data_IF_074660892794
#
_entry.id   IF_074660892794
#
_cell.length_a   1.000
_cell.length_b   1.000
_cell.length_c   1.000
_cell.angle_alpha   90.00
_cell.angle_beta   90.00
_cell.angle_gamma   90.00
#
_symmetry.space_group_name_H-M   'P 1'
#
loop_
_entity.id
_entity.type
_entity.pdbx_description
1 polymer ?
#
# COMPACT_ATOMS: atom_id res chain seq x y z
N UNK A 1 29.66 12.20 -40.74
CA UNK A 1 28.50 11.74 -40.23
C UNK A 1 28.57 10.97 -39.22
N UNK A 2 29.72 10.70 -38.18
CA UNK A 2 29.51 10.39 -36.97
C UNK A 2 28.38 10.87 -35.52
N UNK A 3 27.71 12.16 -35.77
CA UNK A 3 26.88 12.34 -35.12
C UNK A 3 25.40 12.00 -34.41
N UNK A 4 24.99 11.30 -35.98
CA UNK A 4 23.51 11.05 -36.07
C UNK A 4 23.53 9.66 -35.56
N UNK A 5 23.98 9.07 -35.66
CA UNK A 5 24.36 7.49 -35.00
C UNK A 5 24.04 7.19 -34.14
N UNK A 6 25.01 8.03 -33.00
CA UNK A 6 25.16 8.46 -31.39
C UNK A 6 23.86 9.06 -30.71
N UNK A 7 23.22 10.15 -31.25
CA UNK A 7 21.98 10.14 -30.72
C UNK A 7 21.19 9.50 -30.85
N UNK A 8 21.12 8.80 -32.07
CA UNK A 8 19.90 7.66 -32.11
C UNK A 8 20.06 6.36 -31.00
N UNK A 9 21.10 5.96 -30.73
CA UNK A 9 21.01 5.78 -29.49
C UNK A 9 21.15 5.75 -28.29
N UNK A 10 21.37 6.82 -28.01
CA UNK A 10 20.56 7.18 -26.72
C UNK A 10 19.50 7.74 -26.47
N UNK A 11 18.69 8.06 -27.98
CA UNK A 11 17.06 8.40 -27.69
C UNK A 11 16.48 6.30 -27.36
N UNK A 12 16.87 5.58 -28.55
CA UNK A 12 16.46 4.25 -28.02
C UNK A 12 16.19 3.28 -26.67
N UNK A 13 17.43 4.20 -25.92
CA UNK A 13 18.31 3.36 -24.68
C UNK A 13 17.09 4.42 -23.80
N UNK A 14 16.58 5.83 -24.10
CA UNK A 14 15.67 6.55 -23.04
C UNK A 14 14.52 5.83 -23.33
N UNK A 15 13.90 6.10 -24.21
CA UNK A 15 12.13 5.31 -24.41
C UNK A 15 12.52 3.99 -24.23
N UNK A 16 13.74 2.84 -24.07
CA UNK A 16 13.14 1.64 -23.24
C UNK A 16 13.69 1.95 -21.70
N UNK A 17 14.24 2.77 -20.81
CA UNK A 17 14.17 2.93 -20.01
C UNK A 17 12.57 3.34 -19.01
N UNK A 18 12.14 4.61 -20.10
CA UNK A 18 10.87 4.69 -19.79
C UNK A 18 9.74 3.99 -20.12
N UNK A 19 9.54 3.14 -20.84
CA UNK A 19 8.92 1.71 -20.98
C UNK A 19 8.95 1.01 -19.85
N UNK A 20 10.09 0.88 -19.34
CA UNK A 20 10.28 -0.18 -18.36
C UNK A 20 9.56 0.86 -16.81
N UNK A 21 10.00 1.55 -16.60
CA UNK A 21 9.02 2.50 -15.69
C UNK A 21 7.68 2.51 -15.51
N UNK A 22 7.12 2.38 -16.77
CA UNK A 22 5.82 2.28 -17.41
C UNK A 22 5.27 0.81 -16.68
N UNK A 23 6.21 -0.40 -16.89
CA UNK A 23 5.80 -1.33 -16.70
C UNK A 23 5.99 -1.68 -14.95
N UNK A 24 6.77 -1.16 -14.60
CA UNK A 24 6.97 -1.23 -13.15
C UNK A 24 5.64 -0.27 -12.52
N UNK A 25 5.20 0.73 -12.72
CA UNK A 25 4.07 1.23 -12.67
C UNK A 25 2.95 0.73 -12.62
N UNK A 26 2.82 -0.03 -13.38
CA UNK A 26 1.49 -1.13 -13.73
C UNK A 26 1.59 -1.88 -12.79
N UNK A 27 2.76 -2.24 -12.91
CA UNK A 27 2.98 -3.44 -11.08
C UNK A 27 2.33 -3.37 -10.33
N UNK A 28 2.66 -1.86 -9.79
CA UNK A 28 2.45 -0.94 -8.64
C UNK A 28 0.84 -0.79 -8.18
N UNK A 29 0.17 -0.39 -9.86
CA UNK A 29 -1.13 -0.31 -10.03
C UNK A 29 -1.63 -1.40 -9.42
N UNK A 30 -1.86 -2.58 -9.91
CA UNK A 30 -2.30 -3.77 -10.05
C UNK A 30 -2.34 -4.30 -8.59
N UNK A 31 -1.54 -4.23 -7.77
CA UNK A 31 -0.73 -4.51 -6.03
C UNK A 31 -1.34 -3.43 -5.29
N UNK A 32 -1.60 -2.03 -6.25
CA UNK A 32 -2.38 -1.38 -4.89
C UNK A 32 -4.39 -1.21 -5.22
N UNK A 33 -4.09 -1.84 -6.21
CA UNK A 33 -5.45 -2.55 -6.48
C UNK A 33 -6.20 -3.39 -5.65
N UNK A 34 -4.98 -4.51 -5.31
CA UNK A 34 -5.04 -5.91 -4.82
C UNK A 34 -5.10 -5.21 -3.12
N UNK A 35 -4.61 -4.67 -2.78
CA UNK A 35 -4.54 -4.06 -1.56
C UNK A 35 -5.81 -3.52 -0.98
N UNK A 36 -6.19 -1.90 -2.06
CA UNK A 36 -7.55 -1.60 -1.87
C UNK A 36 -8.79 -2.90 -1.78
N UNK A 37 -8.87 -4.00 -2.44
CA UNK A 37 -9.69 -4.66 -2.72
C UNK A 37 -9.93 -5.62 -1.38
N UNK A 38 -8.41 -6.21 -0.38
CA UNK A 38 -8.30 -6.82 0.49
C UNK A 38 -9.09 -6.24 1.76
N UNK A 39 -8.73 -5.11 1.12
CA UNK A 39 -9.06 -3.73 2.60
C UNK A 39 -10.74 -3.44 2.41
N UNK A 40 -11.25 -3.81 1.57
CA UNK A 40 -12.70 -4.02 1.34
C UNK A 40 -13.61 -5.08 1.70
N UNK A 41 -12.66 -6.13 1.62
CA UNK A 41 -12.97 -7.54 2.04
C UNK A 41 -13.05 -8.03 3.31
N UNK A 42 -12.32 -7.16 4.20
CA UNK A 42 -12.24 -6.98 5.48
C UNK A 42 -11.10 -8.42 5.34
N UNK A 43 -9.97 -8.91 4.63
CA UNK A 43 -9.12 -10.10 4.53
C UNK A 43 -7.40 -9.63 4.69
N UNK A 44 -7.27 -9.76 6.40
CA UNK A 44 -5.93 -8.80 6.10
C UNK A 44 -4.56 -9.61 6.35
N UNK A 45 -5.35 -11.10 5.97
CA UNK A 45 -4.33 -12.31 6.19
C UNK A 45 -2.71 -11.95 4.97
N UNK A 46 -3.39 -11.47 3.89
CA UNK A 46 -2.63 -11.45 2.79
C UNK A 46 -1.94 -9.38 2.42
N UNK A 47 -2.25 -8.74 3.18
CA UNK A 47 -1.98 -7.06 3.44
C UNK A 47 -0.63 -7.11 3.31
N UNK A 48 0.20 -7.70 4.35
CA UNK A 48 1.24 -7.61 4.33
C UNK A 48 2.14 -8.00 3.58
N UNK A 49 2.17 -8.88 2.86
CA UNK A 49 2.71 -9.73 1.29
C UNK A 49 2.67 -8.75 0.29
N UNK A 50 1.42 -8.21 0.02
CA UNK A 50 1.02 -7.36 -0.73
C UNK A 50 1.37 -5.87 -0.65
N UNK A 51 1.96 -5.26 0.02
CA UNK A 51 2.42 -3.93 1.17
C UNK A 51 4.04 -4.15 0.50
N UNK A 52 4.32 -5.63 1.13
CA UNK A 52 6.38 -6.17 0.59
C UNK A 52 6.73 -5.92 -1.26
N UNK A 53 5.94 -6.61 -1.33
CA UNK A 53 5.76 -6.72 -2.87
C UNK A 53 5.40 -5.34 -3.74
N UNK A 54 4.84 -4.77 -2.75
CA UNK A 54 4.55 -3.29 -3.78
C UNK A 54 5.63 -2.51 -2.86
N UNK A 55 6.31 -2.20 -2.42
CA UNK A 55 7.47 -2.25 -1.83
C UNK A 55 8.53 -2.22 -3.01
N UNK A 56 8.89 -3.50 -3.45
CA UNK A 56 9.55 -4.09 -4.29
C UNK A 56 9.69 -3.36 -5.95
N UNK A 57 8.45 -3.50 -6.13
CA UNK A 57 8.18 -2.66 -7.50
C UNK A 57 8.48 -1.39 -7.14
N UNK A 58 8.28 -0.47 -6.32
CA UNK A 58 8.61 1.06 -6.11
C UNK A 58 9.86 1.37 -5.74
N UNK A 59 10.75 0.29 -5.66
CA UNK A 59 12.36 0.81 -5.30
C UNK A 59 12.56 0.59 -6.77
N UNK A 60 12.51 -0.63 -7.61
CA UNK A 60 12.78 -0.86 -8.97
C UNK A 60 12.37 0.49 -10.16
N UNK A 61 11.20 0.82 -10.21
CA UNK A 61 10.62 2.30 -10.27
C UNK A 61 11.57 3.42 -10.28
N UNK A 62 12.03 3.94 -8.73
CA UNK A 62 13.47 4.54 -8.66
C UNK A 62 14.32 4.28 -8.99
N UNK A 63 15.59 3.19 -9.45
CA UNK A 63 15.58 2.57 -9.66
C UNK A 63 15.97 2.95 -11.59
N UNK A 64 14.99 3.09 -12.17
CA UNK A 64 14.67 3.40 -13.75
C UNK A 64 14.64 4.89 -13.48
N UNK A 65 13.58 5.39 -12.80
CA UNK A 65 13.73 7.04 -12.70
C UNK A 65 15.29 7.57 -12.22
N UNK A 66 16.18 6.87 -11.82
CA UNK A 66 17.51 7.56 -11.64
C UNK A 66 18.08 7.19 -13.20
N UNK A 67 18.46 6.32 -13.48
CA UNK A 67 18.68 5.71 -15.27
C UNK A 67 18.17 6.96 -15.96
N UNK A 68 16.88 7.38 -16.20
CA UNK A 68 16.35 8.18 -16.86
C UNK A 68 16.98 9.56 -16.76
N UNK A 69 16.95 10.17 -15.78
CA UNK A 69 17.48 11.24 -14.78
C UNK A 69 19.17 11.20 -15.85
N UNK A 70 19.75 10.26 -15.53
CA UNK A 70 21.10 9.97 -15.91
C UNK A 70 21.73 10.19 -17.50
N UNK A 71 20.43 9.57 -18.05
CA UNK A 71 20.30 9.66 -19.45
C UNK A 71 19.95 11.12 -20.03
N UNK A 72 18.77 11.85 -19.30
CA UNK A 72 18.78 13.34 -19.55
C UNK A 72 19.49 14.10 -19.70
N UNK A 73 20.49 14.00 -18.67
CA UNK A 73 21.48 14.72 -18.65
C UNK A 73 22.40 14.55 -19.72
N UNK A 74 22.96 13.62 -20.26
CA UNK A 74 23.63 13.21 -20.98
C UNK A 74 22.84 14.31 -22.87
N UNK A 75 21.62 13.85 -22.48
CA UNK A 75 20.89 14.35 -23.53
C UNK A 75 20.16 15.70 -24.02
N UNK A 76 21.17 16.71 -23.19
CA UNK A 76 20.94 18.52 -22.58
C UNK A 76 21.48 19.31 -24.06
N UNK A 77 22.56 18.16 -24.66
CA UNK A 77 23.09 19.05 -25.75
C UNK A 77 22.29 19.15 -27.21
N UNK A 78 20.71 18.38 -27.40
CA UNK A 78 19.67 18.91 -28.43
C UNK A 78 18.19 18.69 -28.23
N UNK A 79 17.46 19.98 -27.72
CA UNK A 79 16.70 20.05 -27.78
C UNK A 79 15.72 19.95 -28.99
N UNK A 80 15.42 18.46 -29.28
CA UNK A 80 13.96 18.10 -30.22
C UNK A 80 13.26 17.35 -29.17
N UNK A 81 12.37 18.18 -29.90
CA UNK A 81 10.67 17.52 -28.89
C UNK A 81 10.99 16.00 -29.83
N UNK A 82 10.63 15.08 -29.49
CA UNK A 82 10.36 13.46 -29.58
C UNK A 82 9.21 13.13 -29.13
N UNK A 83 7.91 13.41 -30.10
CA UNK A 83 6.39 13.29 -29.80
C UNK A 83 5.86 11.29 -29.36
N UNK A 84 7.40 10.46 -29.64
CA UNK A 84 7.03 9.36 -28.61
C UNK A 84 7.31 9.27 -27.42
N UNK A 85 8.54 10.09 -26.82
CA UNK A 85 8.64 10.24 -25.52
C UNK A 85 8.41 11.83 -24.96
N UNK A 86 7.70 12.26 -25.31
CA UNK A 86 6.36 13.00 -24.78
C UNK A 86 5.26 12.16 -24.12
N UNK A 87 4.65 11.04 -25.63
CA UNK A 87 3.63 10.01 -25.26
C UNK A 87 4.00 9.61 -23.84
N UNK A 88 4.99 8.92 -23.98
CA UNK A 88 5.43 7.73 -22.83
C UNK A 88 5.83 8.18 -21.17
N UNK A 89 5.80 9.78 -21.55
CA UNK A 89 6.34 10.82 -20.02
C UNK A 89 4.79 10.87 -19.93
N UNK A 90 3.57 11.28 -20.67
CA UNK A 90 2.24 11.33 -20.46
C UNK A 90 1.92 9.96 -19.57
N UNK A 91 1.85 8.82 -20.26
CA UNK A 91 1.37 7.57 -20.10
C UNK A 91 1.93 7.09 -18.64
N UNK A 92 3.09 7.51 -17.99
CA UNK A 92 4.00 7.35 -17.07
C UNK A 92 3.10 8.39 -15.81
N UNK A 93 3.29 9.53 -16.07
CA UNK A 93 2.14 10.50 -15.87
C UNK A 93 0.67 9.97 -15.17
N UNK A 94 0.11 9.48 -16.33
CA UNK A 94 -1.52 8.84 -15.90
C UNK A 94 -1.30 7.67 -14.60
N UNK A 95 -0.37 6.64 -14.85
CA UNK A 95 -0.10 5.70 -14.02
C UNK A 95 -0.10 5.92 -12.32
N UNK A 96 0.88 7.53 -12.58
CA UNK A 96 1.39 7.85 -10.88
C UNK A 96 0.31 8.39 -10.18
N UNK A 97 -0.78 9.22 -11.04
CA UNK A 97 -1.73 9.74 -10.71
C UNK A 97 -2.62 8.71 -10.08
N UNK A 98 -3.02 7.52 -10.86
CA UNK A 98 -3.80 6.37 -10.68
C UNK A 98 -3.42 5.72 -9.38
N UNK A 99 -2.39 5.52 -9.59
CA UNK A 99 -1.27 4.80 -7.74
C UNK A 99 -2.15 5.70 -6.59
N UNK A 100 -1.80 7.19 -6.84
CA UNK A 100 -1.89 7.82 -5.81
C UNK A 100 -3.54 8.35 -5.24
N UNK A 101 -4.54 8.04 -6.80
CA UNK A 101 -6.02 8.30 -6.17
C UNK A 101 -6.71 6.61 -5.02
N UNK A 102 -6.11 5.63 -6.17
CA UNK A 102 -6.08 3.99 -5.59
C UNK A 102 -5.53 4.32 -4.00
N UNK A 103 -4.53 4.89 -3.17
CA UNK A 103 -3.38 4.76 -2.67
C UNK A 103 -4.52 5.54 -1.49
N UNK A 104 -4.92 6.74 -1.73
CA UNK A 104 -5.75 7.67 -1.01
C UNK A 104 -7.18 6.64 -0.50
N UNK A 105 -8.08 6.24 -1.21
CA UNK A 105 -8.83 5.44 -1.06
C UNK A 105 -8.34 4.09 -0.12
N UNK A 106 -7.20 3.33 -0.15
CA UNK A 106 -6.73 2.53 0.59
C UNK A 106 -6.41 2.77 2.09
N UNK A 107 -6.10 4.08 2.10
CA UNK A 107 -5.68 4.89 3.74
C UNK A 107 -7.03 5.16 4.31
N UNK A 108 -7.66 6.03 3.26
CA UNK A 108 -9.24 5.72 4.05
C UNK A 108 -9.72 4.88 4.49
N UNK A 109 -9.79 3.52 4.37
CA UNK A 109 -10.52 2.01 4.30
C UNK A 109 -9.83 1.46 5.72
N UNK A 110 -8.72 1.75 5.47
CA UNK A 110 -7.28 1.45 6.48
C UNK A 110 -7.60 2.17 7.98
N UNK A 111 -7.75 3.46 7.61
CA UNK A 111 -8.35 4.23 9.29
C UNK A 111 -9.49 3.70 9.36
N UNK A 112 -10.56 3.17 8.89
CA UNK A 112 -11.97 2.83 9.30
C UNK A 112 -11.47 1.35 9.92
N UNK A 113 -10.85 0.64 9.53
CA UNK A 113 -10.55 -0.77 9.82
C UNK A 113 -9.96 -0.30 11.10
N UNK A 114 -8.62 0.43 11.27
CA UNK A 114 -8.05 0.57 12.49
C UNK A 114 -9.17 1.04 13.79
N UNK A 115 -9.89 2.03 13.61
CA UNK A 115 -10.91 2.72 14.29
C UNK A 115 -12.50 1.42 14.89
N UNK A 116 -12.54 0.42 13.90
CA UNK A 116 -13.23 -0.88 14.77
C UNK A 116 -12.76 -2.01 14.97
N UNK A 117 -10.94 -1.76 14.93
CA UNK A 117 -10.65 -2.75 15.88
C UNK A 117 -9.95 -2.29 17.04
N UNK A 118 -10.39 -0.80 17.47
CA UNK A 118 -10.08 0.01 18.41
C UNK A 118 -11.59 -0.62 19.55
N UNK A 119 -12.28 -0.48 18.61
CA UNK A 119 -13.34 -0.25 19.76
C UNK A 119 -13.50 -1.56 20.18
N UNK A 120 -13.58 -2.92 18.89
CA UNK A 120 -13.37 -3.85 19.18
C UNK A 120 -12.82 -4.31 20.31
N UNK A 121 -11.32 -3.62 20.90
CA UNK A 121 -10.56 -3.97 21.28
C UNK A 121 -10.90 -3.65 23.68
N UNK A 122 -11.74 -2.45 23.26
CA UNK A 122 -11.94 -1.96 24.22
C UNK A 122 -13.05 -2.57 24.70
N UNK A 123 -14.34 -3.01 23.63
CA UNK A 123 -14.95 -3.72 24.35
C UNK A 123 -14.74 -5.24 24.83
N UNK A 124 -13.54 -6.07 23.95
CA UNK A 124 -13.06 -7.01 24.78
C UNK A 124 -12.40 -6.28 26.57
N UNK A 125 -11.98 -5.70 26.33
CA UNK A 125 -11.78 -5.27 28.12
C UNK A 125 -12.39 -4.86 28.99
N UNK A 126 -13.81 -4.21 28.41
CA UNK A 126 -15.09 -4.18 29.69
C UNK A 126 -15.75 -5.26 29.69
N UNK A 127 -15.73 -6.55 28.86
CA UNK A 127 -15.94 -7.54 29.16
C UNK A 127 -14.87 -8.32 30.23
N UNK A 128 -14.21 -8.52 29.86
CA UNK A 128 -13.01 -9.02 31.26
C UNK A 128 -12.93 -8.36 32.44
N UNK A 129 -13.07 -7.31 32.24
CA UNK A 129 -13.99 -6.60 33.89
C UNK A 129 -15.15 -6.60 34.00
N UNK A 130 -16.13 -6.90 33.54
CA UNK A 130 -17.52 -7.45 33.59
C UNK A 130 -17.61 -9.29 34.05
N UNK A 131 -16.41 -9.76 33.87
CA UNK A 131 -16.36 -11.21 34.16
C UNK A 131 -15.75 -11.29 35.20
N UNK A 132 -14.69 -10.49 35.47
CA UNK A 132 -14.20 -10.76 37.18
C UNK A 132 -15.20 -10.00 38.32
N UNK A 133 -15.80 -9.30 37.95
CA UNK A 133 -17.20 -8.45 39.22
C UNK A 133 -18.14 -9.57 39.04
N UNK A 134 -18.53 -10.57 37.99
CA UNK A 134 -19.59 -11.69 38.16
C UNK A 134 -19.31 -12.90 38.72
N UNK A 135 -17.59 -13.00 38.56
CA UNK A 135 -16.96 -13.95 39.12
C UNK A 135 -17.43 -13.55 40.34
N UNK A 136 -16.92 -12.74 41.10
CA UNK A 136 -16.69 -12.20 42.50
C UNK A 136 -18.26 -12.13 43.17
N UNK A 137 -19.07 -11.82 42.63
CA UNK A 137 -20.18 -11.29 42.90
C UNK A 137 -21.42 -12.51 43.21
N UNK A 138 -21.03 -13.67 42.32
CA UNK A 138 -21.96 -14.81 42.28
C UNK A 138 -20.74 -15.96 43.37
N UNK A 139 -18.94 -16.01 43.14
CA UNK A 139 -18.73 -16.23 44.73
C UNK A 139 -19.39 -15.94 45.61
N UNK A 140 -19.37 -14.99 45.96
CA UNK A 140 -20.41 -14.38 47.60
C UNK A 140 -21.12 -15.02 47.64
N UNK A 141 -22.66 -14.66 46.51
CA UNK A 141 -23.98 -15.35 46.59
C UNK A 141 -23.95 -16.83 46.92
N UNK A 142 -22.83 -17.71 46.20
CA UNK A 142 -23.48 -19.15 46.89
C UNK A 142 -22.15 -19.44 48.15
N UNK A 143 -21.66 -18.64 48.48
CA UNK A 143 -20.64 -18.65 49.94
C UNK A 143 -22.09 -18.54 50.92
N UNK A 144 -22.67 -17.09 50.51
CA UNK A 144 -24.03 -16.82 51.48
C UNK A 144 -25.23 -18.01 51.53
N UNK A 145 -25.59 -18.49 50.61
CA UNK A 145 -26.37 -19.49 50.07
C UNK A 145 -25.87 -20.75 51.09
N UNK A 146 -24.38 -21.39 50.82
CA UNK A 146 -23.97 -22.82 51.53
C UNK A 146 -23.80 -21.93 53.53
N UNK A 147 -23.96 -20.89 53.72
CA UNK A 147 -23.99 -21.15 55.15
C UNK A 147 -25.14 -21.25 56.12
N UNK A 148 -26.20 -20.35 54.79
CA UNK A 148 -27.76 -20.55 55.53
C UNK A 148 -28.14 -22.05 55.92
N UNK A 149 -27.63 -23.09 54.72
CA UNK A 149 -28.37 -24.17 54.90
C UNK A 149 -27.64 -25.24 55.78
N UNK A 150 -26.38 -24.81 56.56
CA UNK A 150 -25.38 -25.24 57.80
C UNK A 150 -26.04 -25.12 58.81
N UNK A 151 -27.08 -24.13 59.31
CA UNK A 151 -27.53 -23.29 60.01
C UNK A 151 -28.82 -24.37 60.34
N UNK A 152 -29.71 -25.16 59.59
CA UNK A 152 -30.77 -26.11 59.74
C UNK A 152 -30.34 -27.33 60.41
#
# INVERSE_FOLDING_TARGET
>A
MLGDQSNSALYKSLSFVIQEEINKLKQVFEITLKIEKSLQENEPNSLEDLVYKRGEYIQFYLQLANQELALKKQNQEVELEDSNISYLNQLKEDYLRQIKETELKAEVLLKQLMKETKKNLTNIYKYRELRKTYVKESGKFFNEAFFIDKKK
#
